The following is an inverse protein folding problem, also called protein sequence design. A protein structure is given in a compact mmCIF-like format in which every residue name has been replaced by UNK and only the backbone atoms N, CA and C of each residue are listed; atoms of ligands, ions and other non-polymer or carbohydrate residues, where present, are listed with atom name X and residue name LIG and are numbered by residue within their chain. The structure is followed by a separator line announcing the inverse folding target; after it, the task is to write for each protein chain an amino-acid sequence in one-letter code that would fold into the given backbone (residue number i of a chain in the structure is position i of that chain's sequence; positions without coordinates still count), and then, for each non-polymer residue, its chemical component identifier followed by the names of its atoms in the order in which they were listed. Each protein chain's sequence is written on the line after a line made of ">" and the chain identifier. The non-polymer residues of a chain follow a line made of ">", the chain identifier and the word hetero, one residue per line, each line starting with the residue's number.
data_IF_909837565937
#
_entry.id   IF_909837565937
#
_cell.length_a   1.000
_cell.length_b   1.000
_cell.length_c   1.000
_cell.angle_alpha   90.00
_cell.angle_beta   90.00
_cell.angle_gamma   90.00
#
_symmetry.space_group_name_H-M   'P 1'
#
loop_
_entity.id
_entity.type
_entity.pdbx_description
1 polymer ?
#
# COMPACT_ATOMS: atom_id res chain seq x y z
N UNK A 1 -17.72 -9.36 -3.00
CA UNK A 1 -16.93 -7.86 -3.22
C UNK A 1 -15.58 -8.00 -2.51
N UNK A 2 -14.86 -8.52 -2.88
CA UNK A 2 -13.45 -9.47 -1.94
C UNK A 2 -12.69 -7.51 -2.67
N UNK A 3 -12.60 -6.73 -1.24
CA UNK A 3 -11.63 -5.53 -1.54
C UNK A 3 -11.18 -5.71 -0.08
N UNK A 4 -9.50 -6.22 -0.77
CA UNK A 4 -8.49 -6.28 0.40
C UNK A 4 -8.43 -4.96 0.72
N UNK A 5 -9.12 -4.66 2.23
CA UNK A 5 -8.33 -3.53 2.70
C UNK A 5 -7.07 -3.89 3.04
N UNK A 6 -6.42 -2.49 2.64
CA UNK A 6 -4.69 -2.14 2.92
C UNK A 6 -4.49 -1.74 4.49
N UNK A 7 -3.94 -2.87 5.55
CA UNK A 7 -3.60 -2.24 6.93
C UNK A 7 -2.54 -1.91 7.04
N UNK A 8 -2.32 -0.88 7.78
CA UNK A 8 -0.57 -0.84 8.27
C UNK A 8 0.05 -1.79 9.50
N UNK A 9 0.63 -2.21 8.25
CA UNK A 9 1.53 -3.56 9.49
C UNK A 9 1.90 -2.82 11.13
N UNK A 10 2.01 -1.86 11.33
CA UNK A 10 3.02 -1.28 12.05
C UNK A 10 1.78 -0.95 13.44
N UNK A 11 0.15 -0.11 12.93
CA UNK A 11 -0.17 0.20 14.28
C UNK A 11 -1.43 -0.11 13.69
N UNK A 12 -1.74 -1.14 13.03
CA UNK A 12 -3.15 -1.74 12.61
C UNK A 12 -4.81 -0.53 11.73
N UNK A 13 -3.66 0.40 11.59
CA UNK A 13 -4.93 1.70 10.87
C UNK A 13 -4.97 1.02 9.42
N UNK A 14 -6.17 0.88 8.99
CA UNK A 14 -6.93 0.42 7.92
C UNK A 14 -7.03 1.40 6.83
N UNK A 15 -7.29 2.44 6.55
CA UNK A 15 -7.23 3.89 6.16
C UNK A 15 -5.90 4.59 5.45
N UNK A 16 -5.27 3.50 4.30
CA UNK A 16 -4.02 4.01 4.19
C UNK A 16 -4.20 4.21 2.77
N UNK A 17 -3.34 5.62 2.36
CA UNK A 17 -3.00 6.15 1.69
C UNK A 17 -2.05 5.22 0.57
N UNK A 18 -2.78 5.65 -0.93
CA UNK A 18 -1.77 4.84 -1.93
C UNK A 18 -0.98 6.41 -2.28
N UNK A 19 0.76 6.04 -2.08
CA UNK A 19 1.28 7.64 -2.46
C UNK A 19 1.93 7.78 -3.50
N UNK A 20 2.27 6.34 -4.65
CA UNK A 20 2.59 5.60 -5.71
C UNK A 20 2.35 4.49 -6.30
N UNK A 21 2.10 4.59 -7.66
CA UNK A 21 1.89 3.39 -8.54
C UNK A 21 3.38 3.33 -9.48
N UNK A 22 3.76 2.05 -9.50
CA UNK A 22 4.83 2.05 -10.36
C UNK A 22 4.81 1.06 -11.45
N UNK A 23 4.77 1.17 -12.90
CA UNK A 23 4.53 -0.31 -13.70
C UNK A 23 5.96 -0.63 -14.18
N UNK A 24 5.91 -1.99 -13.35
CA UNK A 24 7.48 -2.36 -13.61
C UNK A 24 7.24 -3.17 -15.51
N UNK A 25 8.40 -3.13 -15.87
CA UNK A 25 8.49 -3.48 -17.17
C UNK A 25 8.63 -5.36 -16.83
N UNK A 26 7.84 -5.89 -17.54
CA UNK A 26 7.79 -7.47 -17.37
C UNK A 26 6.10 -7.80 -16.47
N UNK A 27 4.93 -6.35 -16.51
CA UNK A 27 3.85 -6.57 -16.10
C UNK A 27 3.26 -6.77 -14.71
N UNK A 28 4.34 -6.26 -13.84
CA UNK A 28 3.62 -6.36 -12.24
C UNK A 28 3.32 -4.74 -12.08
N UNK A 29 2.64 -4.30 -11.05
CA UNK A 29 2.79 -2.88 -10.71
C UNK A 29 3.52 -3.04 -8.57
N UNK A 30 3.76 -2.39 -8.60
CA UNK A 30 4.49 -1.26 -7.31
C UNK A 30 3.64 -0.83 -7.05
N UNK A 31 2.96 -0.75 -5.36
CA UNK A 31 1.97 0.08 -4.72
C UNK A 31 3.09 0.55 -4.01
N UNK A 32 2.84 1.44 -3.19
CA UNK A 32 3.80 2.02 -2.71
C UNK A 32 2.32 3.28 -1.65
N UNK A 33 2.55 2.63 -0.57
CA UNK A 33 1.38 3.08 0.90
C UNK A 33 2.06 3.62 1.71
N UNK A 34 1.87 4.60 2.30
CA UNK A 34 1.94 5.65 3.66
C UNK A 34 0.97 5.59 4.37
N UNK A 35 0.98 5.06 5.62
CA UNK A 35 0.37 5.22 6.71
C UNK A 35 0.12 6.88 7.20
N UNK A 36 -1.42 7.43 7.68
CA UNK A 36 -1.04 9.00 8.04
C UNK A 36 -1.33 8.89 9.66
N UNK A 37 -1.34 7.68 10.46
CA UNK A 37 -1.46 7.67 11.81
C UNK A 37 -0.03 7.65 12.14
N UNK A 38 1.19 6.62 12.03
CA UNK A 38 2.51 6.06 12.30
C UNK A 38 3.46 6.73 11.40
N UNK A 39 3.15 7.11 10.16
CA UNK A 39 4.25 7.42 9.32
C UNK A 39 4.91 6.37 8.72
N UNK A 40 4.66 5.38 8.57
CA UNK A 40 5.25 3.93 7.92
C UNK A 40 4.86 3.83 6.76
N UNK A 41 5.94 3.50 6.21
CA UNK A 41 5.81 3.20 4.05
C UNK A 41 6.18 1.96 3.90
N UNK A 42 5.38 0.87 3.07
CA UNK A 42 5.88 -0.22 2.49
C UNK A 42 5.13 -0.09 1.21
N UNK A 43 5.71 -0.91 0.67
CA UNK A 43 5.56 -1.66 -1.07
C UNK A 43 4.76 -2.97 -1.25
N UNK A 44 3.87 -2.92 -1.84
CA UNK A 44 2.82 -3.97 -1.96
C UNK A 44 3.34 -4.57 -3.57
N UNK A 45 3.76 -5.49 -3.87
CA UNK A 45 3.76 -6.04 -5.38
C UNK A 45 2.45 -6.75 -6.12
N UNK A 46 1.70 -6.41 -6.90
CA UNK A 46 0.55 -6.49 -7.18
C UNK A 46 0.67 -7.24 -9.03
#
# INVERSE_FOLDING_TARGET
>A
MSGSKIVCPRCGYDDIALVKKEMISGGGVNRHFRCPRCSHTWTKKT
#
